data_IF_123471057754
#
_entry.id   IF_123471057754
#
_cell.length_a   1.000
_cell.length_b   1.000
_cell.length_c   1.000
_cell.angle_alpha   90.00
_cell.angle_beta   90.00
_cell.angle_gamma   90.00
#
_symmetry.space_group_name_H-M   'P 1'
#
loop_
_entity.id
_entity.type
_entity.pdbx_description
1 polymer ?
#
# COMPACT_ATOMS: atom_id res chain seq x y z
N UNK A 1 -33.87 -2.39 36.28
CA UNK A 1 -33.35 -3.03 36.79
C UNK A 1 -32.06 -3.16 35.29
N UNK A 2 -31.00 -1.99 35.50
CA UNK A 2 -29.77 -2.12 34.66
C UNK A 2 -28.89 -2.77 34.76
N UNK A 3 -28.67 -3.90 34.15
CA UNK A 3 -27.38 -4.42 34.40
C UNK A 3 -26.54 -3.64 33.59
N UNK A 4 -25.80 -3.07 34.42
CA UNK A 4 -24.19 -2.11 34.10
C UNK A 4 -23.05 -3.43 33.61
N UNK A 5 -22.86 -2.90 32.60
CA UNK A 5 -21.77 -4.01 31.56
C UNK A 5 -20.42 -2.83 32.31
N UNK A 6 -19.95 -3.38 33.56
CA UNK A 6 -18.29 -3.11 34.04
C UNK A 6 -17.68 -4.04 32.77
N UNK A 7 -16.99 -3.06 31.99
CA UNK A 7 -15.52 -3.08 31.39
C UNK A 7 -14.80 -3.81 32.36
N UNK A 8 -13.92 -4.59 32.53
CA UNK A 8 -13.13 -5.51 32.63
C UNK A 8 -11.87 -4.93 32.30
N UNK A 9 -11.86 -4.04 32.85
CA UNK A 9 -10.33 -3.31 32.88
C UNK A 9 -9.22 -4.65 33.21
N UNK A 10 -8.75 -5.57 32.30
CA UNK A 10 -8.20 -6.54 32.42
C UNK A 10 -7.12 -5.70 32.52
N UNK A 11 -5.62 -5.43 33.53
CA UNK A 11 -4.57 -5.20 33.94
C UNK A 11 -3.39 -6.03 33.45
N UNK A 12 -3.57 -6.44 32.50
CA UNK A 12 -2.54 -6.95 31.42
C UNK A 12 -1.17 -6.27 31.27
N UNK A 13 -0.41 -6.09 32.07
CA UNK A 13 0.83 -5.57 32.17
C UNK A 13 1.67 -6.72 30.68
N UNK A 14 1.53 -5.68 29.21
CA UNK A 14 2.07 -6.07 28.14
C UNK A 14 3.67 -5.51 29.39
N UNK A 15 4.46 -6.48 29.02
CA UNK A 15 6.14 -6.80 29.35
C UNK A 15 6.01 -5.08 28.63
N UNK A 16 7.47 -4.64 29.36
CA UNK A 16 8.01 -2.81 29.23
C UNK A 16 8.29 -3.50 27.92
N UNK A 17 7.96 -2.75 27.14
CA UNK A 17 8.87 -3.13 25.76
C UNK A 17 9.88 -2.15 25.47
N UNK A 18 10.92 -2.22 25.18
CA UNK A 18 12.08 -1.17 24.56
C UNK A 18 11.61 -1.06 23.48
N UNK A 19 10.59 0.14 23.11
CA UNK A 19 10.04 0.04 21.39
C UNK A 19 10.88 -0.34 20.34
N UNK A 20 12.18 -0.51 20.35
CA UNK A 20 13.47 -0.16 19.28
C UNK A 20 13.01 0.86 18.33
N UNK A 21 12.09 1.85 18.59
CA UNK A 21 11.75 2.89 17.72
C UNK A 21 12.86 3.77 17.12
N UNK A 22 12.98 3.64 15.33
CA UNK A 22 13.79 5.02 15.02
C UNK A 22 12.99 6.43 14.79
N UNK A 23 13.55 7.21 15.29
CA UNK A 23 13.18 8.57 15.05
C UNK A 23 13.58 9.13 14.05
N UNK A 24 12.95 9.85 13.15
CA UNK A 24 12.56 10.59 11.72
C UNK A 24 14.17 10.54 10.79
N UNK A 25 14.54 11.02 12.03
CA UNK A 25 15.97 11.28 11.76
C UNK A 25 16.90 10.65 11.58
N UNK A 26 16.80 9.35 12.16
CA UNK A 26 17.25 8.56 12.05
C UNK A 26 17.04 7.40 10.53
N UNK A 27 15.96 7.34 10.25
CA UNK A 27 15.52 6.94 9.43
C UNK A 27 15.83 7.68 7.39
N UNK A 28 15.56 9.31 7.89
CA UNK A 28 16.43 10.05 6.85
C UNK A 28 18.03 9.55 6.79
N UNK A 29 18.36 9.60 8.22
CA UNK A 29 20.07 9.18 7.85
C UNK A 29 20.40 7.71 7.49
N UNK A 30 19.54 7.10 7.60
CA UNK A 30 19.75 5.68 6.88
C UNK A 30 19.25 5.81 5.43
N UNK A 31 18.20 6.41 4.98
CA UNK A 31 17.75 6.54 3.81
C UNK A 31 18.82 7.10 2.57
N UNK A 32 19.15 8.01 3.51
CA UNK A 32 20.56 9.11 2.66
C UNK A 32 21.60 7.82 2.34
N UNK A 33 21.71 6.87 3.10
CA UNK A 33 23.14 6.00 2.95
C UNK A 33 22.62 5.17 1.57
N UNK A 34 21.19 5.29 1.40
CA UNK A 34 21.15 3.76 0.62
C UNK A 34 20.23 2.92 1.06
N UNK A 35 20.67 2.67 2.82
CA UNK A 35 20.22 2.09 3.60
C UNK A 35 18.05 1.75 3.57
N UNK A 36 17.69 0.91 3.00
CA UNK A 36 16.15 0.11 3.14
C UNK A 36 15.94 1.01 4.23
N UNK A 37 14.54 2.42 3.86
CA UNK A 37 14.19 2.71 5.02
C UNK A 37 13.54 2.16 5.89
N UNK A 38 13.51 1.79 7.35
CA UNK A 38 12.71 1.25 8.16
C UNK A 38 11.62 1.25 8.99
N UNK A 39 10.67 1.39 8.52
CA UNK A 39 9.66 1.47 9.11
C UNK A 39 9.95 1.02 11.24
N UNK A 40 10.02 1.48 12.17
CA UNK A 40 10.63 1.51 13.62
C UNK A 40 9.38 0.59 14.27
N UNK A 41 9.09 -0.88 13.78
CA UNK A 41 8.73 -2.09 14.89
C UNK A 41 8.84 -3.27 13.74
N UNK A 42 9.62 -4.37 14.70
CA UNK A 42 9.18 -5.55 13.91
C UNK A 42 7.71 -6.19 14.35
N UNK A 43 7.03 -5.59 15.15
CA UNK A 43 5.81 -5.82 15.57
C UNK A 43 4.65 -5.76 15.22
N UNK A 44 3.90 -6.36 14.54
CA UNK A 44 2.76 -6.30 13.84
C UNK A 44 1.41 -5.71 14.38
N UNK A 45 1.68 -5.32 15.68
CA UNK A 45 0.30 -4.70 16.36
C UNK A 45 0.46 -3.51 16.92
N UNK A 46 2.32 -3.09 17.02
CA UNK A 46 2.41 -2.16 17.27
C UNK A 46 2.23 -0.98 15.39
N UNK A 47 2.37 -1.54 14.59
CA UNK A 47 2.26 -1.08 13.45
C UNK A 47 0.29 -0.88 13.13
N UNK A 48 -0.15 -1.82 13.45
CA UNK A 48 -2.00 -1.88 13.54
C UNK A 48 -2.52 -0.86 14.34
N UNK A 49 -1.95 -0.67 15.69
CA UNK A 49 -2.13 0.57 16.44
C UNK A 49 -1.58 2.40 15.29
N UNK A 50 -0.70 1.89 15.20
CA UNK A 50 -0.13 3.17 14.43
C UNK A 50 -0.78 3.81 13.38
N UNK A 51 -1.41 2.37 12.73
CA UNK A 51 -2.12 2.79 11.85
C UNK A 51 -3.45 3.36 12.21
N UNK A 52 -4.31 3.18 13.47
CA UNK A 52 -5.42 3.47 14.02
C UNK A 52 -5.41 4.69 13.93
N UNK A 53 -4.14 5.34 15.24
CA UNK A 53 -3.45 6.92 15.01
C UNK A 53 -3.86 8.03 14.05
N UNK A 54 -3.01 7.16 12.67
CA UNK A 54 -2.78 7.84 11.62
C UNK A 54 -4.22 7.92 10.88
N UNK A 55 -5.26 7.36 10.95
CA UNK A 55 -6.29 6.77 10.00
C UNK A 55 -7.16 8.01 9.83
N UNK A 56 -7.34 9.50 10.79
CA UNK A 56 -7.74 10.53 10.88
C UNK A 56 -7.11 11.54 9.92
N UNK A 57 -5.70 11.62 10.42
CA UNK A 57 -4.75 12.21 9.81
C UNK A 57 -4.76 11.73 8.11
N UNK A 58 -4.84 10.48 7.78
CA UNK A 58 -5.00 10.31 6.61
C UNK A 58 -6.29 10.60 5.69
N UNK A 59 -6.98 10.59 6.74
CA UNK A 59 -8.70 11.21 6.22
C UNK A 59 -9.13 12.47 5.46
N UNK A 60 -8.12 13.03 6.51
CA UNK A 60 -8.17 14.50 5.98
C UNK A 60 -7.53 15.25 5.08
N UNK A 61 -5.66 14.28 4.87
CA UNK A 61 -5.00 14.81 3.99
C UNK A 61 -5.54 14.21 2.67
N UNK A 62 -6.32 13.07 2.42
CA UNK A 62 -6.78 12.51 1.55
C UNK A 62 -7.76 13.10 0.73
N UNK A 63 -8.68 13.88 1.87
CA UNK A 63 -9.71 15.28 1.45
C UNK A 63 -9.14 16.36 0.87
N UNK A 64 -8.42 16.58 0.88
CA UNK A 64 -7.04 17.92 0.56
C UNK A 64 -6.56 17.80 -0.53
N UNK A 65 -5.80 16.19 -0.64
CA UNK A 65 -5.62 15.62 -2.35
C UNK A 65 -6.70 15.76 -3.12
N UNK A 66 -7.91 15.28 -2.75
CA UNK A 66 -9.13 14.46 -3.48
C UNK A 66 -9.60 16.37 -4.04
N UNK A 67 -9.64 17.03 -2.89
CA UNK A 67 -10.12 18.58 -3.42
C UNK A 67 -9.38 19.30 -4.28
N UNK A 68 -7.77 18.87 -4.22
CA UNK A 68 -6.60 19.62 -5.21
C UNK A 68 -6.99 19.34 -6.55
N UNK A 69 -7.05 17.98 -6.60
CA UNK A 69 -7.05 17.18 -8.09
C UNK A 69 -8.73 17.16 -8.69
N UNK A 70 -9.32 18.08 -7.79
CA UNK A 70 -11.09 17.69 -7.89
C UNK A 70 -11.78 16.31 -8.15
N UNK A 71 -11.41 15.70 -7.27
CA UNK A 71 -11.44 13.83 -7.39
C UNK A 71 -12.64 13.97 -6.34
N UNK A 72 -12.58 13.07 -5.87
CA UNK A 72 -13.70 12.26 -4.60
C UNK A 72 -12.51 11.55 -3.24
N UNK A 73 -12.83 11.72 -2.28
CA UNK A 73 -12.19 10.94 -1.13
C UNK A 73 -12.91 10.28 -0.28
N UNK A 74 -12.25 8.91 -0.50
CA UNK A 74 -12.86 7.27 -0.22
C UNK A 74 -11.64 6.97 0.76
N UNK A 75 -11.91 6.65 1.98
CA UNK A 75 -11.23 5.66 2.53
C UNK A 75 -11.52 4.38 2.58
N UNK A 76 -10.36 3.70 2.58
CA UNK A 76 -10.42 2.18 2.28
C UNK A 76 -10.66 1.59 3.46
N UNK A 77 -10.64 0.44 3.40
CA UNK A 77 -10.99 -0.20 5.00
C UNK A 77 -10.24 -0.56 5.45
N UNK A 78 -9.94 -0.13 6.64
CA UNK A 78 -8.73 -0.59 7.55
C UNK A 78 -8.54 -2.07 6.98
N UNK A 79 -6.89 -2.95 7.27
CA UNK A 79 -6.49 -4.08 7.16
C UNK A 79 -7.14 -4.79 8.90
N UNK A 80 -8.23 -5.71 8.21
CA UNK A 80 -8.12 -6.69 9.57
C UNK A 80 -6.72 -7.09 10.49
N UNK A 81 -6.47 -6.69 11.72
CA UNK A 81 -5.33 -7.79 12.06
C UNK A 81 -5.06 -9.03 11.78
N UNK A 82 -5.93 -10.23 11.69
CA UNK A 82 -5.52 -11.39 11.40
C UNK A 82 -4.91 -11.10 10.10
N UNK A 83 -5.39 -10.38 8.96
CA UNK A 83 -4.85 -10.63 7.65
C UNK A 83 -3.22 -9.31 7.67
N UNK A 84 -3.23 -8.60 8.42
CA UNK A 84 -1.34 -8.22 9.07
C UNK A 84 -0.67 -9.48 9.34
N UNK A 85 -1.07 -10.03 10.50
CA UNK A 85 -0.40 -11.36 11.30
C UNK A 85 -0.73 -12.38 10.33
N UNK A 86 -1.29 -12.62 9.05
CA UNK A 86 -1.37 -13.62 8.02
C UNK A 86 0.18 -12.99 6.87
N UNK A 87 0.14 -11.81 7.09
CA UNK A 87 0.92 -11.43 5.61
C UNK A 87 2.62 -11.28 6.93
N UNK A 88 2.70 -10.91 7.59
CA UNK A 88 3.96 -10.85 8.88
C UNK A 88 4.70 -12.94 8.62
N UNK A 89 3.58 -13.21 8.85
CA UNK A 89 4.09 -14.91 9.03
C UNK A 89 4.23 -15.59 7.94
N UNK A 90 3.23 -14.93 6.85
CA UNK A 90 3.63 -15.60 5.46
C UNK A 90 4.75 -15.08 4.41
N UNK A 91 5.94 -14.28 4.93
CA UNK A 91 6.82 -14.41 4.78
C UNK A 91 6.69 -13.65 3.00
N UNK A 92 5.64 -13.14 2.97
CA UNK A 92 5.61 -12.36 1.70
C UNK A 92 6.68 -11.57 1.13
N UNK A 93 7.14 -12.78 -0.27
CA UNK A 93 8.52 -12.28 -0.91
C UNK A 93 10.12 -12.37 0.06
N UNK A 94 9.58 -12.66 1.14
CA UNK A 94 10.73 -12.58 2.10
C UNK A 94 11.71 -11.66 2.53
N UNK A 95 10.32 -9.92 2.59
CA UNK A 95 10.54 -9.03 2.76
C UNK A 95 10.27 -8.85 4.53
N UNK A 96 10.75 -7.73 4.92
CA UNK A 96 10.24 -7.34 6.65
C UNK A 96 9.14 -6.90 6.01
N UNK A 97 7.84 -7.27 7.21
CA UNK A 97 6.54 -7.19 7.15
C UNK A 97 6.69 -5.03 7.83
N UNK A 98 7.35 -4.48 7.66
CA UNK A 98 7.94 -3.35 8.27
C UNK A 98 7.77 -2.63 6.94
N UNK A 99 7.66 -2.84 6.26
CA UNK A 99 7.89 -2.69 4.41
C UNK A 99 6.57 -2.33 4.10
N UNK A 100 5.37 -2.81 4.29
CA UNK A 100 4.43 -3.00 4.08
C UNK A 100 3.30 -1.67 4.36
N UNK A 101 2.94 -1.27 3.72
CA UNK A 101 2.05 0.49 4.16
C UNK A 101 0.52 0.22 3.52
N UNK A 102 0.03 -1.24 3.35
CA UNK A 102 -1.05 -1.25 3.41
C UNK A 102 -2.02 -1.96 4.43
N UNK A 103 -1.70 -1.43 5.99
CA UNK A 103 -1.65 -1.09 6.99
C UNK A 103 -3.01 -0.43 7.27
N UNK A 104 -2.72 0.64 7.01
CA UNK A 104 -3.69 2.13 6.71
C UNK A 104 -3.80 2.59 5.33
N UNK A 105 -4.65 2.54 4.82
CA UNK A 105 -4.79 3.12 3.19
C UNK A 105 -6.14 3.76 2.68
N UNK A 106 -6.01 4.41 1.86
CA UNK A 106 -7.54 6.07 1.37
C UNK A 106 -7.05 6.34 0.04
N UNK A 107 -8.53 6.55 -0.51
CA UNK A 107 -8.66 6.30 -2.01
C UNK A 107 -8.93 7.60 -2.82
N UNK A 108 -8.16 8.33 -3.53
CA UNK A 108 -8.54 9.01 -4.44
C UNK A 108 -9.11 8.40 -5.92
N UNK A 109 -10.51 8.84 -6.50
CA UNK A 109 -11.73 8.87 -7.18
C UNK A 109 -10.91 9.62 -8.08
N UNK A 110 -10.21 9.52 -9.24
CA UNK A 110 -10.64 10.36 -10.21
C UNK A 110 -11.76 10.08 -11.48
N UNK A 111 -12.34 11.60 -12.03
CA UNK A 111 -13.06 11.19 -12.97
C UNK A 111 -12.94 11.09 -14.76
N UNK A 112 -11.71 11.94 -14.77
CA UNK A 112 -11.58 12.20 -16.02
C UNK A 112 -9.88 11.87 -16.27
N UNK A 113 -9.26 11.99 -17.23
CA UNK A 113 -7.81 11.95 -17.82
C UNK A 113 -7.44 13.11 -17.83
N UNK A 114 -7.79 14.22 -17.20
CA UNK A 114 -6.95 15.12 -17.00
C UNK A 114 -7.09 15.57 -15.46
N UNK A 115 -8.22 14.86 -14.55
CA UNK A 115 -7.41 14.66 -13.25
C UNK A 115 -6.71 13.29 -12.54
N UNK A 116 -6.00 12.58 -13.49
CA UNK A 116 -4.76 11.06 -13.74
C UNK A 116 -3.74 12.25 -14.36
N UNK A 117 -3.80 12.74 -15.35
CA UNK A 117 -2.57 13.78 -15.64
C UNK A 117 -1.99 14.36 -14.42
N UNK A 118 -2.83 15.24 -14.03
CA UNK A 118 -3.05 15.87 -12.08
C UNK A 118 -2.53 15.38 -10.88
N UNK A 119 -2.94 14.31 -10.95
CA UNK A 119 -2.28 13.26 -10.13
C UNK A 119 -1.02 12.86 -10.80
N UNK A 120 -0.64 12.30 -12.08
CA UNK A 120 0.52 11.98 -11.96
C UNK A 120 1.50 13.04 -11.87
N UNK A 121 1.20 14.33 -12.34
CA UNK A 121 2.30 15.50 -12.28
C UNK A 121 2.68 15.87 -10.81
N UNK A 122 1.79 15.20 -10.14
CA UNK A 122 2.06 15.80 -8.81
C UNK A 122 2.88 14.83 -8.11
N UNK A 123 2.52 13.34 -8.03
CA UNK A 123 2.92 12.37 -7.22
C UNK A 123 3.66 11.50 -8.21
N UNK A 124 3.71 11.30 -9.16
CA UNK A 124 4.59 10.13 -9.93
C UNK A 124 6.24 10.12 -9.90
N UNK A 125 6.58 11.06 -8.73
CA UNK A 125 7.88 11.12 -8.23
C UNK A 125 8.06 11.07 -6.49
N UNK A 126 9.02 10.07 -5.91
CA UNK A 126 9.24 10.33 -4.82
C UNK A 126 9.54 11.80 -4.29
N UNK A 127 9.53 12.53 -3.09
CA UNK A 127 10.09 13.58 -3.03
C UNK A 127 8.75 14.24 -1.68
N UNK A 128 8.81 15.52 -1.48
CA UNK A 128 8.34 16.29 -1.06
C UNK A 128 7.05 17.08 -2.24
N UNK A 129 5.62 17.10 -1.46
CA UNK A 129 5.09 17.97 -2.28
C UNK A 129 4.42 18.33 -1.41
N UNK A 130 4.24 19.63 -2.03
CA UNK A 130 3.26 20.68 -1.20
C UNK A 130 1.96 21.05 -1.65
N UNK A 131 1.08 20.82 -0.76
CA UNK A 131 -0.43 21.94 -1.52
C UNK A 131 -0.79 23.22 -1.72
N UNK A 132 -1.51 24.02 -2.08
CA UNK A 132 -1.62 25.01 -2.28
C UNK A 132 -2.09 25.34 -0.99
N UNK A 133 -2.55 25.15 0.14
CA UNK A 133 -3.03 24.98 1.34
C UNK A 133 -1.88 25.15 2.09
N UNK A 134 -0.38 25.08 2.01
CA UNK A 134 0.27 24.43 2.65
C UNK A 134 0.91 23.33 3.29
N UNK A 135 -0.30 22.75 3.08
CA UNK A 135 -0.13 20.95 3.42
C UNK A 135 1.07 20.25 2.79
N UNK A 136 2.11 20.05 3.61
CA UNK A 136 3.23 18.81 2.77
C UNK A 136 3.17 17.66 3.39
N UNK A 137 3.49 16.92 2.15
CA UNK A 137 3.36 15.60 2.16
C UNK A 137 4.34 14.69 1.85
N UNK A 138 5.09 13.82 2.03
CA UNK A 138 6.09 13.20 2.04
C UNK A 138 5.95 11.92 1.36
N UNK A 139 5.92 11.82 -0.13
CA UNK A 139 6.14 10.62 -0.99
C UNK A 139 7.46 10.05 -1.32
N UNK A 140 6.83 8.64 -1.04
CA UNK A 140 8.09 7.66 -0.79
C UNK A 140 8.49 6.91 -2.43
N UNK A 141 7.45 6.11 -2.20
CA UNK A 141 7.33 4.94 -3.14
C UNK A 141 6.31 5.50 -4.13
N UNK A 142 6.07 5.34 -5.33
CA UNK A 142 5.10 5.63 -6.88
C UNK A 142 5.19 3.94 -7.16
N UNK A 143 4.01 3.34 -7.30
CA UNK A 143 3.51 2.32 -8.46
C UNK A 143 2.82 3.20 -9.47
N UNK A 144 2.79 3.56 -10.22
CA UNK A 144 1.95 4.10 -11.32
C UNK A 144 1.45 3.35 -12.61
N UNK A 145 0.70 2.46 -12.46
CA UNK A 145 0.07 1.54 -12.83
C UNK A 145 -0.80 2.55 -14.55
N UNK A 146 -1.03 3.50 -14.36
CA UNK A 146 -1.61 4.31 -15.65
C UNK A 146 -0.84 4.39 -16.98
N UNK A 147 0.28 4.76 -16.51
CA UNK A 147 1.64 4.94 -17.75
C UNK A 147 2.20 3.22 -17.67
N UNK A 148 2.43 2.88 -16.89
CA UNK A 148 3.37 1.20 -17.29
C UNK A 148 2.16 0.20 -17.20
N UNK A 149 2.29 -1.11 -18.33
CA UNK A 149 1.74 -2.68 -17.94
C UNK A 149 3.13 -3.25 -16.71
N UNK A 150 1.96 -2.80 -15.59
CA UNK A 150 2.86 -3.78 -14.50
C UNK A 150 2.30 -5.33 -14.58
N UNK A 151 3.04 -6.11 -14.87
CA UNK A 151 2.85 -7.79 -15.22
C UNK A 151 2.47 -8.07 -13.63
N UNK A 152 3.07 -7.69 -12.00
CA UNK A 152 2.65 -7.75 -10.58
C UNK A 152 1.05 -7.51 -10.32
N UNK A 153 0.83 -6.56 -11.00
CA UNK A 153 -0.41 -5.86 -10.39
C UNK A 153 -1.58 -5.69 -12.10
N UNK A 154 -1.15 -7.01 -12.45
CA UNK A 154 -2.24 -6.90 -13.83
C UNK A 154 -3.62 -6.57 -13.26
N UNK A 155 -4.41 -5.63 -14.11
CA UNK A 155 -5.77 -5.20 -13.74
C UNK A 155 -6.31 -4.61 -13.09
N UNK A 156 -4.97 -3.48 -12.17
CA UNK A 156 -4.94 -2.53 -11.54
C UNK A 156 -4.73 -1.10 -12.42
N UNK A 157 -5.92 -0.30 -13.22
CA UNK A 157 -5.03 0.76 -14.25
C UNK A 157 -5.11 1.80 -12.76
N UNK A 158 -4.39 1.98 -12.16
CA UNK A 158 -4.23 2.80 -10.90
C UNK A 158 -2.90 3.46 -10.96
N UNK A 159 -2.59 4.45 -9.85
CA UNK A 159 -1.49 4.44 -9.10
C UNK A 159 -1.59 4.78 -7.33
N UNK A 160 -0.77 3.62 -7.31
CA UNK A 160 -0.47 3.65 -5.48
C UNK A 160 0.92 4.07 -5.29
N UNK A 161 0.66 5.21 -4.05
CA UNK A 161 2.02 6.03 -3.53
C UNK A 161 1.46 5.63 -2.15
N UNK A 162 2.95 5.63 -1.66
CA UNK A 162 3.24 5.89 -0.45
C UNK A 162 3.55 6.62 0.23
N UNK A 163 3.34 7.21 1.18
CA UNK A 163 3.26 8.45 1.95
C UNK A 163 3.70 8.53 3.14
N UNK A 164 4.19 8.89 4.14
CA UNK A 164 4.80 8.83 5.16
C UNK A 164 4.03 10.00 5.64
N UNK A 165 3.48 9.67 6.82
CA UNK A 165 3.17 10.44 8.50
C UNK A 165 4.07 10.38 9.18
N UNK A 166 4.17 12.09 10.09
CA UNK A 166 4.40 11.83 11.02
C UNK A 166 3.25 12.09 12.17
N UNK A 167 3.53 11.47 13.33
CA UNK A 167 2.47 11.26 14.68
C UNK A 167 3.40 11.26 15.72
N UNK A 168 2.83 11.62 16.62
CA UNK A 168 3.25 11.53 18.46
C UNK A 168 2.23 10.41 18.69
N UNK A 169 3.31 9.21 19.34
CA UNK A 169 2.10 8.11 20.27
C UNK A 169 1.49 8.69 21.50
N UNK A 170 1.06 8.06 22.06
CA UNK A 170 0.68 8.60 23.64
C UNK A 170 1.13 8.52 24.52
N UNK A 171 2.31 8.02 24.09
CA UNK A 171 3.46 8.25 25.64
C UNK A 171 4.36 9.26 24.94
N UNK A 172 4.04 10.08 24.09
CA UNK A 172 4.78 10.99 23.50
C UNK A 172 6.04 11.44 23.00
N UNK A 173 6.11 10.14 22.61
CA UNK A 173 7.28 9.66 21.62
C UNK A 173 6.96 10.13 19.86
N UNK A 174 7.65 11.16 19.35
CA UNK A 174 7.48 10.88 17.68
C UNK A 174 8.07 9.85 17.12
N UNK A 175 6.78 9.64 16.45
CA UNK A 175 7.41 8.14 14.98
C UNK A 175 6.62 8.53 13.55
N UNK A 176 6.60 7.66 13.49
CA UNK A 176 6.37 7.67 11.92
C UNK A 176 5.48 6.49 11.27
N UNK A 177 4.50 6.32 10.07
CA UNK A 177 3.72 5.71 10.05
C UNK A 177 3.75 5.75 8.41
N UNK A 178 3.75 4.38 7.71
CA UNK A 178 3.41 4.80 6.08
C UNK A 178 1.98 4.51 5.96
N UNK A 179 1.24 5.37 4.84
CA UNK A 179 -0.01 4.76 4.52
C UNK A 179 0.14 4.87 2.84
N UNK A 180 -0.62 3.99 2.08
CA UNK A 180 -0.84 3.70 0.83
C UNK A 180 -1.92 4.84 0.29
N UNK A 181 -2.02 5.76 -0.27
CA UNK A 181 -2.70 6.58 -0.89
C UNK A 181 -2.73 6.04 -2.47
N UNK A 182 -3.94 5.56 -2.71
CA UNK A 182 -4.44 5.38 -4.19
C UNK A 182 -5.26 6.11 -5.01
N UNK A 183 -4.73 6.34 -5.85
CA UNK A 183 -5.44 6.40 -7.22
C UNK A 183 -6.18 6.15 -8.12
N UNK A 184 -7.44 6.23 -8.46
CA UNK A 184 -8.99 5.37 -9.12
C UNK A 184 -9.23 6.05 -9.92
N UNK A 185 -9.16 5.45 -11.38
CA UNK A 185 -10.19 6.17 -11.76
C UNK A 185 -12.08 5.55 -11.44
N UNK A 186 -12.83 6.83 -10.96
CA UNK A 186 -14.09 6.76 -10.21
C UNK A 186 -14.48 5.14 -11.21
N UNK A 187 -14.73 5.57 -12.60
CA UNK A 187 -15.53 5.06 -13.60
C UNK A 187 -14.88 3.81 -13.57
N UNK A 188 -13.74 3.17 -13.09
CA UNK A 188 -13.32 1.59 -13.16
C UNK A 188 -12.87 1.26 -11.68
N UNK A 189 -13.71 1.88 -10.61
CA UNK A 189 -14.16 1.44 -9.12
C UNK A 189 -14.18 -0.38 -9.53
N UNK A 190 -15.16 -0.55 -10.00
CA UNK A 190 -16.17 -1.44 -10.21
C UNK A 190 -15.08 -3.23 -10.73
N UNK A 191 -14.07 -2.50 -11.66
CA UNK A 191 -13.26 -2.90 -12.08
C UNK A 191 -12.41 -3.64 -11.58
N UNK A 192 -12.05 -2.37 -10.74
CA UNK A 192 -10.60 -2.50 -9.32
C UNK A 192 -10.75 -3.65 -8.40
N UNK A 193 -12.61 -3.22 -7.85
CA UNK A 193 -13.09 -4.57 -6.91
C UNK A 193 -13.07 -5.70 -7.07
N UNK A 194 -13.05 -5.80 -8.89
CA UNK A 194 -14.03 -6.83 -9.27
C UNK A 194 -11.86 -7.83 -9.54
N UNK A 195 -11.34 -7.23 -10.27
CA UNK A 195 -9.66 -7.73 -10.50
C UNK A 195 -9.08 -7.72 -9.00
N UNK A 196 -9.42 -7.55 -7.87
CA UNK A 196 -9.18 -7.65 -6.55
C UNK A 196 -9.78 -9.01 -5.88
N UNK A 197 -10.81 -9.31 -6.21
CA UNK A 197 -11.34 -10.67 -5.83
C UNK A 197 -10.89 -11.61 -7.02
N UNK A 198 -10.41 -11.62 -7.84
CA UNK A 198 -9.77 -12.20 -8.87
C UNK A 198 -8.44 -12.30 -8.08
N UNK A 199 -7.49 -11.56 -7.76
CA UNK A 199 -6.35 -11.67 -7.08
C UNK A 199 -6.86 -12.55 -5.59
N UNK A 200 -7.89 -12.40 -5.43
CA UNK A 200 -7.65 -13.31 -3.84
C UNK A 200 -8.13 -14.73 -4.38
N UNK A 201 -8.64 -15.37 -5.07
CA UNK A 201 -9.13 -16.59 -6.15
C UNK A 201 -7.41 -16.90 -6.42
N UNK A 202 -6.95 -15.78 -6.73
CA UNK A 202 -5.73 -16.29 -6.98
C UNK A 202 -4.38 -17.01 -5.97
N UNK A 203 -4.79 -16.26 -5.20
CA UNK A 203 -3.64 -16.44 -3.68
C UNK A 203 -4.20 -17.59 -3.40
N UNK A 204 -5.66 -17.94 -2.82
CA UNK A 204 -5.60 -19.28 -2.41
C UNK A 204 -5.27 -20.37 -3.49
N UNK A 205 -5.40 -20.28 -4.70
CA UNK A 205 -5.10 -21.70 -5.26
C UNK A 205 -3.11 -21.69 -5.48
N UNK A 206 -3.00 -20.47 -4.99
CA UNK A 206 -1.33 -20.34 -4.72
C UNK A 206 -0.94 -20.94 -3.69
N UNK A 207 -1.50 -20.39 -2.76
CA UNK A 207 -1.03 -21.11 -0.93
C UNK A 207 -1.32 -22.98 -1.36
N UNK A 208 -2.31 -23.08 -1.81
CA UNK A 208 -2.96 -24.77 -2.17
C UNK A 208 -2.17 -25.98 -2.99
N UNK A 209 -1.50 -24.95 -4.18
CA UNK A 209 -0.49 -25.35 -5.43
C UNK A 209 0.97 -25.45 -4.42
N UNK A 210 1.38 -24.75 -3.62
CA UNK A 210 2.09 -24.67 -2.73
C UNK A 210 2.53 -25.85 -1.68
N UNK A 211 1.63 -26.00 -1.27
CA UNK A 211 1.03 -26.70 -0.26
C UNK A 211 1.37 -28.32 -0.97
N UNK A 212 0.52 -28.21 -2.50
CA UNK A 212 0.90 -29.63 -3.19
C UNK A 212 2.46 -30.16 -3.24
N UNK A 213 2.75 -28.93 -3.62
CA UNK A 213 4.31 -29.00 -4.09
C UNK A 213 5.34 -29.22 -2.71
N UNK A 214 5.14 -28.73 -1.56
CA UNK A 214 5.68 -29.49 -0.49
C UNK A 214 5.10 -30.72 0.03
N UNK A 215 4.08 -31.64 -0.55
CA UNK A 215 3.68 -32.49 -0.39
C UNK A 215 4.27 -33.67 -1.34
N UNK A 216 4.80 -33.14 -2.33
CA UNK A 216 4.99 -33.90 -3.53
C UNK A 216 6.45 -34.07 -3.38
N UNK A 217 6.90 -33.37 -2.74
CA UNK A 217 8.67 -33.00 -1.87
C UNK A 217 8.90 -34.09 -0.75
N UNK A 218 7.73 -34.66 0.00
CA UNK A 218 7.80 -35.30 0.98
C UNK A 218 6.85 -36.75 1.11
N UNK A 219 6.11 -37.12 0.23
CA UNK A 219 4.94 -37.91 -0.30
C UNK A 219 5.77 -39.52 -0.68
N UNK A 220 5.29 -40.23 -0.45
CA UNK A 220 5.62 -41.59 -1.13
C UNK A 220 5.14 -41.67 -2.30
N UNK A 221 5.87 -42.60 -3.07
CA UNK A 221 5.21 -42.94 -4.64
C UNK A 221 3.49 -43.35 -4.65
N UNK A 222 3.31 -44.11 -3.64
CA UNK A 222 1.50 -44.49 -3.86
C UNK A 222 1.15 -42.99 -3.83
N UNK A 223 1.40 -41.78 -3.27
CA UNK A 223 0.53 -40.73 -3.01
C UNK A 223 1.08 -39.81 -3.82
N UNK A 224 2.04 -39.77 -5.02
CA UNK A 224 2.95 -38.89 -5.43
C UNK A 224 1.69 -38.04 -6.77
N UNK A 225 1.13 -39.06 -7.12
CA UNK A 225 -0.12 -39.18 -8.44
C UNK A 225 -1.06 -37.88 -7.69
N UNK A 226 -1.99 -38.41 -6.92
CA UNK A 226 -2.68 -37.63 -6.24
C UNK A 226 -2.25 -36.12 -5.94
N UNK A 227 -1.11 -36.23 -5.29
CA UNK A 227 -0.61 -34.30 -5.36
C UNK A 227 -0.28 -33.85 -6.44
N UNK A 228 0.23 -34.83 -7.63
CA UNK A 228 0.26 -34.11 -9.16
C UNK A 228 -0.42 -33.94 -9.89
N UNK A 229 -1.99 -34.23 -9.65
CA UNK A 229 -3.30 -33.90 -9.67
C UNK A 229 -3.70 -32.48 -9.18
N UNK A 230 -3.42 -32.69 -8.03
CA UNK A 230 -4.12 -31.50 -7.15
C UNK A 230 -2.98 -30.19 -7.58
N UNK A 231 -1.73 -29.90 -8.03
CA UNK A 231 -0.61 -29.61 -8.24
C UNK A 231 -1.22 -28.71 -9.41
N UNK A 232 -1.34 -29.70 -10.74
CA UNK A 232 -1.75 -29.07 -12.08
C UNK A 232 -3.03 -28.72 -11.76
N UNK A 233 -4.34 -28.42 -10.82
CA UNK A 233 -5.37 -27.98 -10.92
C UNK A 233 -5.24 -26.80 -10.19
N UNK A 234 -4.53 -26.85 -9.44
CA UNK A 234 -4.24 -25.45 -8.80
C UNK A 234 -3.11 -24.29 -9.70
N UNK A 235 -2.65 -24.73 -10.38
CA UNK A 235 -1.50 -23.75 -11.56
C UNK A 235 -2.77 -23.64 -12.94
N UNK A 236 -3.28 -24.29 -13.20
CA UNK A 236 -4.13 -23.48 -14.12
C UNK A 236 -5.84 -22.68 -13.58
N UNK A 237 -6.12 -22.86 -12.01
CA UNK A 237 -6.63 -22.03 -11.58
C UNK A 237 -5.64 -20.39 -11.45
N UNK A 238 -4.41 -20.55 -11.42
CA UNK A 238 -3.63 -19.69 -10.88
C UNK A 238 -3.37 -18.79 -12.53
N UNK A 239 -3.16 -19.84 -13.50
CA UNK A 239 -2.95 -18.96 -14.93
C UNK A 239 -4.39 -18.71 -15.22
N UNK A 240 -5.99 -19.18 -15.08
CA UNK A 240 -7.45 -18.60 -15.57
C UNK A 240 -7.11 -17.33 -14.66
N UNK A 241 -6.95 -17.16 -13.32
CA UNK A 241 -7.03 -15.92 -12.83
C UNK A 241 -5.85 -14.83 -13.33
N UNK A 242 -4.81 -15.19 -13.55
CA UNK A 242 -3.93 -14.32 -14.34
C UNK A 242 -4.62 -13.38 -15.87
N UNK A 243 -5.08 -14.28 -16.87
CA UNK A 243 -5.73 -14.22 -17.73
C UNK A 243 -6.97 -13.26 -17.56
N UNK A 244 -7.80 -13.52 -16.50
CA UNK A 244 -9.11 -12.94 -15.89
C UNK A 244 -8.50 -11.27 -15.67
N UNK A 245 -7.39 -11.35 -14.90
CA UNK A 245 -6.98 -10.18 -14.43
C UNK A 245 -6.25 -9.49 -15.62
N UNK A 246 -5.84 -9.75 -16.31
CA UNK A 246 -5.09 -9.11 -17.45
C UNK A 246 -6.21 -8.41 -18.38
N UNK A 247 -7.56 -9.14 -18.70
CA UNK A 247 -8.94 -8.74 -19.38
C UNK A 247 -9.49 -7.64 -19.29
N UNK A 248 -9.29 -7.64 -17.77
CA UNK A 248 -10.01 -6.86 -16.95
C UNK A 248 -9.24 -5.18 -17.19
N UNK A 249 -7.77 -5.71 -16.88
CA UNK A 249 -6.90 -4.40 -17.09
C UNK A 249 -7.00 -3.79 -18.70
N UNK A 250 -6.65 -4.62 -19.42
CA UNK A 250 -6.78 -4.18 -20.64
C UNK A 250 -8.36 -3.40 -21.51
N UNK A 251 -9.70 -4.06 -21.22
CA UNK A 251 -10.95 -3.20 -21.05
C UNK A 251 -11.02 -2.25 -20.11
N UNK A 252 -10.60 -1.67 -19.06
CA UNK A 252 -10.11 -0.47 -18.22
C UNK A 252 -9.64 0.53 -18.68
N UNK A 253 -7.86 -0.30 -19.86
CA UNK A 253 -7.14 0.56 -20.47
C UNK A 253 -7.99 1.36 -21.59
N UNK A 254 -8.23 0.84 -22.68
CA UNK A 254 -9.10 0.51 -24.28
C UNK A 254 -10.25 1.84 -23.48
N UNK A 255 -11.20 1.86 -22.47
CA UNK A 255 -12.42 1.83 -22.58
C UNK A 255 -12.08 3.46 -21.42
N UNK A 256 -11.31 3.70 -21.10
CA UNK A 256 -10.56 4.95 -20.43
C UNK A 256 -9.37 5.95 -21.39
N UNK A 257 -9.03 5.29 -22.49
CA UNK A 257 -8.10 5.62 -22.82
C UNK A 257 -6.99 6.24 -22.68
N UNK A 258 -6.53 5.30 -21.73
CA UNK A 258 -5.19 5.72 -21.08
C UNK A 258 -3.67 5.34 -21.91
N UNK A 259 -4.05 4.36 -23.26
CA UNK A 259 -2.87 4.17 -24.21
C UNK A 259 -2.33 6.15 -24.35
N UNK A 260 -2.91 6.67 -24.50
CA UNK A 260 -2.59 8.62 -24.87
C UNK A 260 -1.97 8.55 -23.47
N UNK A 261 -1.62 8.03 -22.22
CA UNK A 261 -0.34 8.12 -21.39
C UNK A 261 0.70 7.38 -20.88
N UNK A 262 1.23 6.89 -22.28
CA UNK A 262 1.72 5.64 -22.11
C UNK A 262 3.23 6.87 -22.53
N UNK A 263 4.17 6.43 -21.53
CA UNK A 263 5.38 7.41 -21.80
C UNK A 263 5.44 9.01 -21.07
N UNK A 264 3.67 9.20 -21.16
CA UNK A 264 3.50 10.45 -20.09
C UNK A 264 4.71 10.67 -19.06
N UNK A 265 5.61 12.10 -19.15
CA UNK A 265 6.39 12.32 -18.34
C UNK A 265 5.95 13.57 -17.44
N UNK A 266 6.04 13.63 -16.55
CA UNK A 266 5.68 14.22 -15.94
C UNK A 266 5.89 15.91 -15.59
N UNK A 267 4.96 17.11 -15.77
CA UNK A 267 5.55 17.80 -16.44
C UNK A 267 6.38 18.91 -15.00
N UNK A 268 7.72 19.12 -15.95
CA UNK A 268 8.42 19.68 -15.33
C UNK A 268 8.48 20.81 -14.16
N UNK A 269 7.68 21.75 -14.83
CA UNK A 269 7.05 23.11 -14.09
C UNK A 269 6.29 22.55 -12.99
N UNK A 270 5.83 21.19 -12.89
CA UNK A 270 5.00 20.84 -11.78
C UNK A 270 5.96 19.58 -11.12
N UNK A 271 6.84 19.21 -11.47
CA UNK A 271 7.61 19.02 -10.39
C UNK A 271 8.40 19.29 -9.46
N UNK A 272 7.88 18.26 -8.58
CA UNK A 272 8.75 18.53 -6.84
C UNK A 272 10.10 18.92 -7.54
N UNK A 273 10.93 20.07 -7.43
CA UNK A 273 12.22 20.40 -7.09
C UNK A 273 12.49 19.25 -6.43
N UNK A 274 13.45 18.35 -7.03
CA UNK A 274 14.72 17.47 -6.62
C UNK A 274 15.22 17.97 -5.54
N UNK A 275 15.65 17.85 -4.13
CA UNK A 275 16.39 18.13 -3.33
C UNK A 275 17.78 17.34 -3.78
N UNK A 276 18.52 18.55 -4.51
CA UNK A 276 20.12 18.38 -4.80
C UNK A 276 20.29 18.47 -3.52
N UNK A 277 20.94 17.31 -2.78
CA UNK A 277 22.03 17.29 -1.92
C UNK A 277 22.36 17.68 -1.12
N UNK A 278 21.76 17.99 -0.38
CA UNK A 278 22.19 18.76 0.94
C UNK A 278 21.95 18.15 2.33
N UNK A 279 22.80 17.56 2.67
CA UNK A 279 22.77 16.97 4.18
C UNK A 279 22.49 17.93 5.51
N UNK A 280 22.29 17.79 6.49
CA UNK A 280 21.37 18.43 7.59
C UNK A 280 21.41 20.07 7.61
N UNK A 281 20.49 20.41 7.19
CA UNK A 281 19.87 21.91 7.62
C UNK A 281 18.63 22.44 7.16
N UNK A 282 17.70 22.88 8.35
CA UNK A 282 16.55 23.52 8.21
C UNK A 282 16.36 24.29 7.42
N UNK A 283 14.96 24.29 7.17
CA UNK A 283 14.41 25.18 6.39
C UNK A 283 13.86 26.45 7.28
N UNK A 284 14.27 27.76 7.49
CA UNK A 284 13.63 28.81 6.94
C UNK A 284 13.65 29.66 5.78
N UNK A 285 12.99 30.10 5.03
CA UNK A 285 13.04 31.32 3.96
C UNK A 285 11.67 32.26 3.83
N UNK A 286 11.90 33.37 4.13
CA UNK A 286 10.88 34.33 3.35
C UNK A 286 9.91 33.94 2.04
#
# INVERSE_FOLDING_TARGET
MSQDMRLIHSTTEYPQFKSGRRSLSEEWAAAAKGEPPQQAAHDPAILFADAQIIQKDAESLTRRIARALGGFAEMGPEKDLYRVLAKFNGKEDGKDPSFNCDFSRSRVLLRNKSQIRRAIDMFATPGQIELKDGTRIMVREVENNFTCLNKRKAGLANMDVKVTFEFTTAEGERSFHHHELQFIPADAKADYERSHEVYKRKRVAQIYRDGADNALAICGPSEAEGWSKKWRQYDAQIQSAQVERWSIHMGVRERLGLDELIGYQPCNSCKVKKLENQGPNLYVVQ
#
